data_IF_428915328909
#
_entry.id   IF_428915328909
#
_cell.length_a   1.000
_cell.length_b   1.000
_cell.length_c   1.000
_cell.angle_alpha   90.00
_cell.angle_beta   90.00
_cell.angle_gamma   90.00
#
_symmetry.space_group_name_H-M   'P 1'
#
loop_
_entity.id
_entity.type
_entity.pdbx_description
1 polymer ?
#
# COMPACT_ATOMS: atom_id res chain seq x y z
N UNK A 1 -3.00 -16.29 18.61
CA UNK A 1 -4.07 -17.29 17.99
C UNK A 1 -5.26 -16.73 16.52
N UNK A 2 -5.23 -15.69 16.64
CA UNK A 2 -5.47 -14.75 14.74
C UNK A 2 -4.44 -14.48 14.51
N UNK A 3 -3.00 -14.03 14.78
CA UNK A 3 -1.85 -13.86 13.59
C UNK A 3 -1.17 -15.06 13.05
N UNK A 4 -1.16 -15.90 14.04
CA UNK A 4 -0.37 -17.48 13.71
C UNK A 4 -1.27 -17.82 12.57
N UNK A 5 -2.90 -17.93 12.93
CA UNK A 5 -3.69 -17.75 11.62
C UNK A 5 -3.72 -17.51 10.34
N UNK A 6 -3.31 -15.78 10.20
CA UNK A 6 -2.83 -15.52 8.91
C UNK A 6 -2.14 -15.95 8.19
N UNK A 7 -0.57 -16.00 8.98
CA UNK A 7 0.20 -16.46 8.53
C UNK A 7 0.13 -17.99 7.97
N UNK A 8 -0.52 -18.83 8.43
CA UNK A 8 -0.99 -20.10 7.94
C UNK A 8 -1.75 -19.90 6.77
N UNK A 9 -2.66 -19.03 6.53
CA UNK A 9 -3.74 -18.76 5.49
C UNK A 9 -2.61 -18.13 4.47
N UNK A 10 -1.75 -17.25 4.45
CA UNK A 10 -1.12 -16.39 3.79
C UNK A 10 -0.31 -17.68 3.05
N UNK A 11 0.21 -18.75 3.39
CA UNK A 11 0.91 -20.10 2.80
C UNK A 11 -0.26 -20.64 2.05
N UNK A 12 -1.72 -20.71 1.68
CA UNK A 12 -2.27 -20.99 1.31
C UNK A 12 -2.48 -20.21 0.09
N UNK A 13 -2.33 -19.03 -0.06
CA UNK A 13 -3.36 -17.93 -0.97
C UNK A 13 -2.40 -17.80 -2.18
N UNK A 14 -2.82 -18.51 -3.19
CA UNK A 14 -2.56 -18.10 -4.63
C UNK A 14 -2.90 -16.69 -5.19
N UNK A 15 -1.60 -15.73 -5.68
CA UNK A 15 -2.11 -14.59 -6.12
C UNK A 15 -1.51 -14.98 -8.03
N UNK A 16 -1.84 -13.88 -8.72
CA UNK A 16 -1.67 -13.72 -9.91
C UNK A 16 -0.21 -13.50 -10.24
N UNK A 17 0.54 -14.05 -10.79
CA UNK A 17 2.26 -13.39 -10.90
C UNK A 17 2.36 -11.99 -11.06
N UNK A 18 1.81 -10.87 -11.42
CA UNK A 18 1.86 -9.67 -11.63
C UNK A 18 1.22 -9.41 -10.47
N UNK A 19 0.78 -9.83 -9.17
CA UNK A 19 0.68 -9.38 -7.89
C UNK A 19 1.76 -9.68 -6.81
N UNK A 20 2.58 -8.84 -6.26
CA UNK A 20 3.80 -9.21 -5.52
C UNK A 20 3.22 -10.13 -3.88
N UNK A 21 4.07 -10.98 -3.97
CA UNK A 21 3.69 -11.84 -2.57
C UNK A 21 3.17 -11.06 -1.60
N UNK A 22 2.68 -11.10 -0.16
CA UNK A 22 2.28 -10.35 0.84
C UNK A 22 3.47 -11.09 1.49
N UNK A 23 3.88 -10.41 3.00
CA UNK A 23 5.21 -10.66 3.36
C UNK A 23 4.66 -11.52 4.23
N UNK A 24 6.07 -12.68 4.63
CA UNK A 24 5.89 -14.02 5.33
C UNK A 24 6.60 -13.56 7.07
N UNK A 25 4.80 -13.88 7.74
CA UNK A 25 5.17 -13.18 9.10
C UNK A 25 4.78 -11.32 9.57
N UNK A 26 4.03 -11.35 8.46
CA UNK A 26 3.31 -9.57 8.74
C UNK A 26 3.16 -9.34 10.55
N UNK A 27 4.23 -8.57 10.71
CA UNK A 27 3.91 -7.47 12.02
C UNK A 27 4.89 -8.47 12.98
N UNK A 28 6.01 -9.18 12.74
CA UNK A 28 7.20 -9.56 13.25
C UNK A 28 8.00 -8.81 13.14
N UNK A 29 9.43 -8.62 13.92
CA UNK A 29 10.60 -7.67 13.61
C UNK A 29 11.38 -8.56 12.71
N UNK A 30 11.12 -9.78 13.25
CA UNK A 30 11.69 -10.30 11.88
C UNK A 30 11.17 -10.68 10.55
N UNK A 31 9.93 -9.75 10.01
CA UNK A 31 9.57 -9.46 8.73
C UNK A 31 10.10 -8.57 8.24
N UNK A 32 11.23 -7.45 8.90
CA UNK A 32 11.44 -6.27 8.53
C UNK A 32 10.50 -4.96 9.04
N UNK A 33 10.80 -3.91 7.60
CA UNK A 33 9.46 -2.82 7.15
C UNK A 33 9.66 -3.09 6.02
N UNK A 34 7.79 -3.41 5.50
CA UNK A 34 7.00 -3.86 4.65
C UNK A 34 7.01 -2.63 4.03
N UNK A 35 7.31 -2.79 2.30
CA UNK A 35 6.83 -1.98 1.59
C UNK A 35 5.58 -1.45 1.04
N UNK A 36 5.20 -0.91 0.50
CA UNK A 36 4.03 -0.05 0.11
C UNK A 36 3.33 -1.21 -0.48
N UNK A 37 3.47 -1.80 -1.38
CA UNK A 37 2.60 -2.88 -2.53
C UNK A 37 2.69 -3.87 -1.68
N UNK A 38 3.68 -4.21 -0.45
CA UNK A 38 3.91 -5.68 0.41
C UNK A 38 2.48 -5.63 1.46
N UNK A 39 2.28 -4.21 1.72
CA UNK A 39 1.36 -3.33 2.97
C UNK A 39 0.18 -3.79 2.15
N UNK A 40 -0.02 -2.96 0.97
CA UNK A 40 -1.43 -3.22 0.15
C UNK A 40 -1.65 -4.30 0.17
N UNK A 41 -1.16 -5.34 -0.28
CA UNK A 41 -1.30 -6.93 -1.34
C UNK A 41 -1.62 -7.32 0.45
N UNK A 42 -0.70 -7.29 1.51
CA UNK A 42 -1.41 -8.05 2.98
C UNK A 42 -2.63 -7.15 3.59
N UNK A 43 -3.26 -5.93 3.66
CA UNK A 43 -4.25 -6.09 4.05
C UNK A 43 -5.62 -5.43 2.90
N UNK A 44 -5.60 -5.87 1.46
CA UNK A 44 -6.44 -6.00 0.79
C UNK A 44 -6.67 -7.83 0.17
N UNK A 45 -5.76 -8.26 0.59
CA UNK A 45 -6.06 -10.02 0.16
C UNK A 45 -5.67 -10.63 1.24
N UNK A 46 -4.62 -10.74 2.28
CA UNK A 46 -3.76 -11.72 3.65
C UNK A 46 -5.34 -11.34 3.99
N UNK A 47 -5.58 -10.33 5.01
CA UNK A 47 -6.46 -10.11 6.02
C UNK A 47 -8.08 -9.96 5.79
N UNK A 48 -8.27 -9.57 4.28
CA UNK A 48 -9.68 -9.96 3.72
C UNK A 48 -10.00 -11.28 4.27
N UNK A 49 -9.19 -11.52 3.56
CA UNK A 49 -9.18 -13.76 3.36
C UNK A 49 -9.36 -14.54 4.76
N UNK A 50 -8.17 -14.01 5.34
CA UNK A 50 -8.18 -14.77 7.09
C UNK A 50 -9.04 -13.88 8.14
N UNK A 51 -9.21 -13.08 8.17
CA UNK A 51 -10.48 -12.30 9.02
C UNK A 51 -11.64 -12.41 8.48
N UNK A 52 -11.70 -12.68 7.52
CA UNK A 52 -13.17 -13.28 6.94
C UNK A 52 -13.79 -14.39 7.66
N UNK A 53 -12.48 -15.46 6.81
CA UNK A 53 -12.54 -16.98 7.26
C UNK A 53 -12.47 -17.30 8.84
N UNK A 54 -11.83 -16.74 9.73
CA UNK A 54 -11.88 -16.43 10.99
C UNK A 54 -12.70 -16.10 11.71
N UNK A 55 -13.49 -14.79 11.48
CA UNK A 55 -14.40 -14.34 12.51
C UNK A 55 -15.65 -14.41 11.96
N UNK A 56 -15.87 -14.85 10.39
CA UNK A 56 -17.67 -14.54 10.13
C UNK A 56 -18.38 -15.33 11.18
N UNK A 57 -18.47 -16.07 12.04
CA UNK A 57 -18.89 -16.38 13.13
C UNK A 57 -19.28 -16.08 14.41
N UNK A 58 -17.59 -15.11 14.30
CA UNK A 58 -17.89 -14.55 15.76
C UNK A 58 -18.41 -13.26 16.25
N UNK A 59 -19.65 -13.03 17.41
CA UNK A 59 -20.28 -12.16 17.65
C UNK A 59 -19.16 -11.25 18.22
N UNK A 60 -20.30 -9.90 19.06
CA UNK A 60 -19.18 -8.62 19.96
C UNK A 60 -18.79 -7.80 18.54
N UNK A 61 -17.59 -7.49 18.89
CA UNK A 61 -17.16 -6.53 17.93
C UNK A 61 -16.25 -6.64 16.80
N UNK A 62 -16.13 -8.02 16.59
CA UNK A 62 -15.25 -8.81 15.12
C UNK A 62 -16.10 -8.63 13.91
N UNK A 63 -17.38 -8.27 13.92
CA UNK A 63 -17.98 -8.08 13.01
C UNK A 63 -18.02 -6.23 12.38
N UNK A 64 -17.83 -5.47 13.42
CA UNK A 64 -17.61 -4.21 12.94
C UNK A 64 -16.00 -3.91 12.97
N UNK A 65 -15.03 -4.81 13.21
CA UNK A 65 -13.69 -4.94 12.80
C UNK A 65 -13.65 -5.05 11.15
N UNK A 66 -14.33 -5.97 10.78
CA UNK A 66 -14.50 -6.22 9.44
C UNK A 66 -14.89 -5.15 8.80
N UNK A 67 -16.01 -4.49 9.06
CA UNK A 67 -16.65 -3.63 8.33
C UNK A 67 -15.62 -2.58 8.63
N UNK A 68 -15.15 -2.21 9.60
CA UNK A 68 -14.11 -1.16 9.51
C UNK A 68 -12.99 -1.77 8.34
N UNK A 69 -12.34 -2.48 8.71
CA UNK A 69 -11.52 -3.42 7.64
C UNK A 69 -11.87 -2.82 5.86
N UNK A 70 -13.18 -3.37 6.17
CA UNK A 70 -13.59 -3.66 4.22
C UNK A 70 -13.91 -1.86 3.67
N UNK A 71 -13.67 -0.58 4.79
CA UNK A 71 -13.49 0.58 4.65
C UNK A 71 -12.47 1.08 4.25
N UNK A 72 -11.27 0.37 5.00
CA UNK A 72 -10.12 0.61 4.52
C UNK A 72 -9.62 0.06 3.74
N UNK A 73 -10.31 -1.03 3.31
CA UNK A 73 -9.66 -1.80 1.85
C UNK A 73 -10.25 -0.62 0.63
N UNK A 74 -11.48 -0.57 0.89
CA UNK A 74 -12.32 0.86 -0.07
C UNK A 74 -11.47 1.51 -0.52
N UNK A 75 -10.99 2.62 0.70
CA UNK A 75 -9.85 3.26 0.47
C UNK A 75 -8.89 3.63 -0.29
N UNK A 76 -8.73 2.48 0.24
CA UNK A 76 -6.87 2.00 -0.43
C UNK A 76 -6.96 1.61 -2.44
N UNK A 77 -8.39 1.27 -2.67
CA UNK A 77 -9.27 0.74 -4.24
C UNK A 77 -9.14 2.10 -5.11
N UNK A 78 -9.76 2.40 -4.43
CA UNK A 78 -10.13 4.10 -4.75
C UNK A 78 -9.48 5.05 -5.32
N UNK A 79 -8.24 4.59 -4.28
CA UNK A 79 -7.55 6.33 -4.07
C UNK A 79 -5.98 5.62 -5.40
N UNK A 80 -6.26 4.48 -5.38
CA UNK A 80 -5.28 4.11 -6.58
C UNK A 80 -6.32 3.95 -7.93
N UNK A 81 -7.31 4.19 -8.21
CA UNK A 81 -7.71 4.24 -9.30
C UNK A 81 -6.75 5.06 -10.86
N UNK A 82 -7.10 4.25 -11.91
CA UNK A 82 -6.25 5.57 -13.09
C UNK A 82 -7.04 6.05 -13.48
N UNK A 83 -8.34 5.98 -13.39
CA UNK A 83 -9.39 7.19 -13.79
C UNK A 83 -10.46 6.90 -12.27
N UNK A 84 -10.53 8.31 -12.27
CA UNK A 84 -11.72 8.97 -11.34
C UNK A 84 -12.50 10.01 -12.13
N UNK A 85 -13.57 10.01 -11.14
CA UNK A 85 -14.24 11.39 -11.08
C UNK A 85 -15.49 11.58 -10.24
N UNK A 86 -16.30 12.77 -10.02
CA UNK A 86 -16.99 13.19 -8.63
C UNK A 86 -17.01 11.86 -7.84
N UNK A 87 -17.81 11.22 -8.51
CA UNK A 87 -18.33 10.06 -7.68
C UNK A 87 -17.45 8.68 -7.11
N UNK A 88 -16.13 8.37 -7.77
CA UNK A 88 -15.13 7.56 -7.11
C UNK A 88 -14.56 8.44 -6.20
N UNK A 89 -14.11 9.82 -6.34
CA UNK A 89 -13.73 10.78 -5.00
C UNK A 89 -14.58 10.72 -4.00
N UNK A 90 -16.15 11.06 -4.28
CA UNK A 90 -17.28 11.17 -3.05
C UNK A 90 -17.25 9.60 -2.40
N UNK A 91 -16.95 8.29 -3.28
CA UNK A 91 -16.83 7.64 -2.60
C UNK A 91 -15.82 7.07 -1.71
N UNK A 92 -14.46 7.33 -1.87
CA UNK A 92 -13.78 7.69 -1.06
C UNK A 92 -13.77 8.53 0.04
N UNK A 93 -14.23 9.53 -0.19
CA UNK A 93 -14.51 10.44 0.88
C UNK A 93 -15.10 9.65 2.06
N UNK A 94 -16.43 9.29 1.64
CA UNK A 94 -17.17 8.43 2.63
C UNK A 94 -16.43 7.46 3.24
N UNK A 95 -16.03 6.38 2.41
CA UNK A 95 -15.49 5.25 3.06
C UNK A 95 -14.11 5.42 3.80
N UNK A 96 -13.32 6.71 3.79
CA UNK A 96 -12.31 7.47 4.60
C UNK A 96 -13.05 7.71 5.82
N UNK A 97 -13.86 8.40 5.91
CA UNK A 97 -14.69 9.19 7.07
C UNK A 97 -15.11 7.77 8.02
N UNK A 98 -16.28 6.84 7.37
CA UNK A 98 -16.52 5.42 7.97
C UNK A 98 -15.82 4.97 8.61
N UNK A 99 -14.33 5.12 8.01
CA UNK A 99 -13.34 3.99 8.91
C UNK A 99 -12.92 4.79 9.76
N UNK A 100 -12.16 6.42 9.90
CA UNK A 100 -11.78 6.50 11.12
C UNK A 100 -12.79 6.92 11.96
N UNK A 101 -13.97 7.21 11.89
CA UNK A 101 -14.91 7.27 13.03
C UNK A 101 -15.09 6.10 13.48
N UNK A 102 -15.59 5.09 12.78
CA UNK A 102 -15.38 3.95 13.26
C UNK A 102 -14.18 2.77 14.34
N UNK A 103 -13.09 3.41 13.56
CA UNK A 103 -11.68 3.08 13.96
C UNK A 103 -11.50 3.88 15.40
N UNK A 104 -12.03 4.84 15.81
CA UNK A 104 -11.97 5.58 16.82
C UNK A 104 -12.42 5.40 17.95
N UNK A 105 -14.06 4.61 17.80
CA UNK A 105 -14.96 3.58 18.70
C UNK A 105 -14.30 2.43 18.60
N UNK A 106 -13.74 1.40 18.18
CA UNK A 106 -13.50 0.09 18.17
C UNK A 106 -12.03 0.01 19.03
N UNK A 107 -10.99 1.18 18.65
CA UNK A 107 -9.77 1.45 19.31
C UNK A 107 -9.51 2.54 20.22
N UNK A 108 -10.29 3.06 21.13
CA UNK A 108 -10.10 4.05 22.17
C UNK A 108 -8.91 4.55 22.42
N UNK A 109 -7.82 3.62 22.52
CA UNK A 109 -6.29 3.60 23.31
C UNK A 109 -5.68 4.04 22.28
N UNK A 110 -6.15 4.27 20.64
CA UNK A 110 -5.29 4.53 19.53
C UNK A 110 -5.31 6.25 19.38
N UNK A 111 -4.48 6.45 19.03
CA UNK A 111 -4.05 8.15 18.29
C UNK A 111 -3.70 8.00 17.24
N UNK A 112 -4.70 8.99 16.34
CA UNK A 112 -4.73 9.24 14.86
C UNK A 112 -3.40 9.14 14.74
N UNK A 113 -2.44 8.29 13.60
CA UNK A 113 -1.47 9.07 13.45
C UNK A 113 -1.58 10.30 11.96
N UNK A 114 -0.40 10.87 11.67
CA UNK A 114 -0.83 11.68 10.88
C UNK A 114 -1.21 11.26 9.38
N UNK A 115 -0.58 10.53 9.04
CA UNK A 115 -1.48 9.69 8.14
C UNK A 115 -2.77 9.13 7.48
N UNK A 116 -3.40 8.90 8.55
CA UNK A 116 -4.65 8.94 9.10
C UNK A 116 -5.60 10.17 8.61
N UNK A 117 -4.97 11.25 9.04
CA UNK A 117 -5.12 12.21 9.57
C UNK A 117 -5.07 13.12 7.87
N UNK A 118 -3.74 13.28 6.95
CA UNK A 118 -3.62 13.78 5.92
C UNK A 118 -5.27 12.73 4.91
N UNK A 119 -5.24 11.40 5.25
CA UNK A 119 -6.01 10.68 4.26
C UNK A 119 -7.43 11.35 4.00
N UNK A 120 -7.82 12.01 5.56
CA UNK A 120 -9.42 13.04 4.84
C UNK A 120 -8.74 13.97 3.67
N UNK A 121 -7.92 14.63 3.82
CA UNK A 121 -7.32 15.42 2.24
C UNK A 121 -7.15 14.81 1.43
N UNK A 122 -6.93 13.57 1.24
CA UNK A 122 -6.44 13.04 -0.63
C UNK A 122 -7.91 13.43 -1.70
N UNK A 123 -9.19 13.21 -0.80
CA UNK A 123 -10.07 13.50 -1.60
C UNK A 123 -10.14 15.25 -2.50
N UNK A 124 -9.04 16.00 -2.16
CA UNK A 124 -9.13 17.32 -2.30
C UNK A 124 -7.23 17.17 -3.19
N UNK A 125 -6.72 16.49 -2.86
CA UNK A 125 -5.61 16.26 -4.18
C UNK A 125 -6.04 15.57 -4.80
N UNK A 126 -7.12 14.91 -5.15
CA UNK A 126 -7.16 13.48 -6.31
C UNK A 126 -8.14 14.99 -7.46
N UNK A 127 -8.94 15.62 -6.63
CA UNK A 127 -10.21 16.74 -7.67
C UNK A 127 -9.03 17.74 -8.08
N UNK A 128 -7.39 17.91 -7.42
CA UNK A 128 -6.58 19.27 -8.05
C UNK A 128 -5.97 18.21 -9.14
N UNK A 129 -5.21 17.28 -8.74
CA UNK A 129 -4.12 17.04 -9.64
C UNK A 129 -4.53 15.53 -10.45
N UNK A 130 -5.59 14.99 -10.44
CA UNK A 130 -6.43 14.03 -10.91
C UNK A 130 -6.07 12.46 -10.20
N UNK A 131 -5.80 11.53 -11.10
CA UNK A 131 -5.17 10.02 -10.19
C UNK A 131 -3.75 9.87 -9.81
N UNK A 132 -3.71 9.76 -8.74
CA UNK A 132 -2.14 9.39 -7.87
C UNK A 132 -1.32 8.79 -8.89
N UNK A 133 -1.54 8.37 -10.38
CA UNK A 133 -0.47 7.53 -10.89
C UNK A 133 0.58 8.82 -11.23
N UNK A 134 -0.23 9.97 -11.84
CA UNK A 134 0.17 11.04 -12.52
C UNK A 134 1.11 11.67 -11.31
N UNK A 135 1.15 11.72 -10.13
CA UNK A 135 2.13 12.34 -8.99
C UNK A 135 2.51 11.95 -8.17
N UNK A 136 2.52 10.38 -8.13
CA UNK A 136 3.40 9.34 -6.93
C UNK A 136 4.37 9.49 -6.84
N UNK A 137 5.71 9.54 -6.15
CA UNK A 137 6.82 9.43 -6.06
C UNK A 137 7.69 7.85 -6.66
N UNK A 138 6.44 6.93 -7.36
CA UNK A 138 7.46 6.18 -7.71
C UNK A 138 7.82 6.00 -8.93
N UNK A 139 7.89 7.32 -10.14
CA UNK A 139 8.92 6.78 -11.28
C UNK A 139 10.77 8.30 -10.55
N UNK A 140 10.13 8.62 -9.63
CA UNK A 140 11.31 9.62 -9.30
C UNK A 140 12.07 9.14 -8.16
N UNK A 141 11.57 7.75 -7.48
CA UNK A 141 12.58 6.75 -6.94
C UNK A 141 13.35 5.76 -7.49
N UNK A 142 12.28 5.31 -8.85
CA UNK A 142 13.07 4.51 -9.82
C UNK A 142 14.48 5.22 -10.47
N UNK A 143 14.47 6.63 -10.58
CA UNK A 143 15.43 7.26 -11.33
C UNK A 143 16.19 7.04 -10.22
N UNK A 144 15.85 7.84 -8.69
CA UNK A 144 17.28 7.38 -8.13
C UNK A 144 18.33 6.10 -7.75
N UNK A 145 17.15 5.15 -8.42
CA UNK A 145 17.89 3.95 -7.72
C UNK A 145 18.68 3.17 -9.44
N UNK A 146 18.45 3.99 -10.45
CA UNK A 146 19.28 4.10 -11.49
C UNK A 146 20.84 4.85 -10.77
N UNK A 147 20.22 6.11 -10.71
CA UNK A 147 21.29 7.03 -10.35
C UNK A 147 22.45 6.80 -9.41
N UNK A 148 21.95 5.85 -8.18
CA UNK A 148 22.87 5.19 -7.57
C UNK A 148 23.94 4.12 -8.47
N UNK A 149 23.32 3.31 -9.40
CA UNK A 149 24.21 2.82 -9.94
C UNK A 149 25.21 3.18 -10.73
N UNK A 150 25.32 4.57 -11.25
CA UNK A 150 26.15 5.32 -11.89
C UNK A 150 27.23 5.94 -10.54
N UNK A 151 28.35 4.96 -10.86
CA UNK A 151 29.30 5.30 -10.11
C UNK A 151 30.32 6.91 -10.47
N UNK A 152 29.76 7.95 -9.75
CA UNK A 152 30.44 9.20 -9.66
C UNK A 152 31.68 8.97 -8.45
N UNK A 153 32.79 8.84 -9.05
CA UNK A 153 33.59 8.92 -7.91
C UNK A 153 33.82 10.42 -7.70
N UNK A 154 33.45 11.45 -8.18
CA UNK A 154 33.36 12.90 -7.41
C UNK A 154 34.49 13.58 -7.76
N UNK A 155 35.67 12.81 -8.62
CA UNK A 155 36.53 13.45 -9.32
C UNK A 155 36.27 13.75 -10.71
N UNK A 156 36.36 15.06 -10.80
CA UNK A 156 35.87 16.48 -11.54
C UNK A 156 37.40 15.97 -12.79
N UNK A 157 37.08 15.51 -13.72
CA UNK A 157 38.06 15.65 -14.65
C UNK A 157 38.84 14.20 -15.25
N UNK A 158 38.35 13.06 -14.50
CA UNK A 158 38.25 12.50 -15.31
C UNK A 158 36.94 11.03 -15.89
N UNK A 159 37.21 11.45 -17.06
CA UNK A 159 36.15 10.90 -18.30
C UNK A 159 36.22 9.22 -18.13
N UNK A 160 35.33 8.77 -16.65
CA UNK A 160 35.24 7.09 -17.52
C UNK A 160 35.17 6.34 -18.67
N UNK A 161 36.00 5.97 -19.15
CA UNK A 161 35.91 5.25 -20.72
C UNK A 161 34.77 4.37 -21.01
N UNK A 162 34.15 5.28 -21.70
CA UNK A 162 32.62 5.25 -22.51
C UNK A 162 32.33 3.71 -22.64
N UNK A 163 31.76 3.12 -21.67
CA UNK A 163 31.54 1.78 -22.11
C UNK A 163 30.01 1.59 -21.60
N UNK A 164 29.07 2.78 -21.73
CA UNK A 164 28.15 3.10 -20.83
C UNK A 164 26.86 2.89 -22.76
N UNK A 165 27.95 3.24 -23.35
CA UNK A 165 27.18 3.47 -24.95
C UNK A 165 26.96 2.32 -25.44
N UNK A 166 27.31 0.88 -24.98
CA UNK A 166 27.47 -0.20 -25.84
C UNK A 166 26.63 -0.82 -25.26
N UNK A 167 25.97 -0.72 -23.81
CA UNK A 167 24.91 -1.37 -23.17
C UNK A 167 23.53 -1.09 -23.19
N UNK A 168 23.26 0.21 -23.31
CA UNK A 168 22.09 0.60 -24.07
C UNK A 168 21.23 0.45 -25.16
N UNK A 169 22.69 0.04 -26.30
CA UNK A 169 22.29 -0.71 -27.47
C UNK A 169 22.08 -1.99 -27.74
N UNK A 170 22.38 -2.72 -26.55
CA UNK A 170 22.14 -4.06 -26.87
C UNK A 170 20.70 -4.57 -25.76
N UNK A 171 20.00 -4.09 -25.32
CA UNK A 171 18.83 -3.89 -25.06
C UNK A 171 17.03 -3.57 -25.46
N UNK A 172 17.58 -3.40 -26.88
CA UNK A 172 16.58 -2.79 -27.91
C UNK A 172 16.55 -3.75 -28.55
#
# INVERSE_FOLDING_TARGET
KTLSAIWSDNETITTPSWIGRAPHQAGTAAAGTLKADEWRNFVTITLVFSLIKGWRNHGGRYPAILTNLMHLVSVGEYATLRQINSATIAAYEGHIKEYLASHGELFLDKVFSIYQHLALHFGTLLRAFGPVHAWRAYPFERYNGIMHTINTNSKIGIVPSISFLNRLLTQI
#
